data_IF_879047107935
#
_entry.id   IF_879047107935
#
_cell.length_a   1.000
_cell.length_b   1.000
_cell.length_c   1.000
_cell.angle_alpha   90.00
_cell.angle_beta   90.00
_cell.angle_gamma   90.00
#
_symmetry.space_group_name_H-M   'P 1'
#
loop_
_entity.id
_entity.type
_entity.pdbx_description
1 polymer ?
#
# COMPACT_ATOMS: atom_id res chain seq x y z
N UNK A 1 -14.49 -21.42 -19.69
CA UNK A 1 -14.44 -20.38 -18.68
C UNK A 1 -15.61 -20.00 -18.22
N UNK A 2 -16.49 -20.53 -17.53
CA UNK A 2 -17.56 -19.75 -16.95
C UNK A 2 -17.79 -18.59 -16.72
N UNK A 3 -18.49 -17.77 -17.29
CA UNK A 3 -18.88 -16.17 -17.05
C UNK A 3 -19.34 -16.27 -15.47
N UNK A 4 -18.92 -15.78 -14.69
CA UNK A 4 -19.68 -15.60 -12.88
C UNK A 4 -20.71 -14.86 -13.77
N UNK A 5 -21.70 -15.21 -13.21
CA UNK A 5 -22.88 -14.03 -13.63
C UNK A 5 -22.50 -12.81 -12.56
N UNK A 6 -23.12 -11.47 -13.21
CA UNK A 6 -23.12 -10.34 -12.45
C UNK A 6 -23.90 -10.62 -11.00
N UNK A 7 -23.25 -10.17 -10.62
CA UNK A 7 -23.97 -10.03 -9.10
C UNK A 7 -24.93 -9.06 -8.93
N UNK A 8 -26.19 -9.40 -8.55
CA UNK A 8 -27.35 -8.79 -8.85
C UNK A 8 -27.87 -7.84 -8.21
N UNK A 9 -26.79 -7.27 -7.21
CA UNK A 9 -26.73 -5.74 -6.97
C UNK A 9 -25.86 -4.57 -7.31
N UNK A 10 -24.95 -5.21 -8.23
CA UNK A 10 -23.63 -4.27 -8.31
C UNK A 10 -24.13 -3.62 -10.13
N UNK A 11 -24.07 -2.28 -9.83
CA UNK A 11 -24.03 -1.50 -10.95
C UNK A 11 -22.88 -1.29 -11.36
N UNK A 12 -22.65 -0.66 -13.42
CA UNK A 12 -21.67 -0.90 -14.28
C UNK A 12 -20.66 0.47 -13.77
N UNK A 13 -21.41 1.62 -12.87
CA UNK A 13 -20.37 2.15 -12.40
C UNK A 13 -19.46 2.14 -11.51
N UNK A 14 -20.55 1.30 -10.60
CA UNK A 14 -19.35 0.69 -9.29
C UNK A 14 -18.20 -0.27 -9.86
N UNK A 15 -18.49 -1.51 -10.62
CA UNK A 15 -17.65 -2.01 -11.23
C UNK A 15 -16.52 -1.67 -12.38
N UNK A 16 -16.44 0.29 -12.53
CA UNK A 16 -15.61 0.68 -13.31
C UNK A 16 -15.28 1.43 -12.24
N UNK A 17 -15.84 1.82 -11.22
CA UNK A 17 -14.85 2.33 -10.02
C UNK A 17 -13.78 1.69 -9.03
N UNK A 18 -14.14 0.04 -8.62
CA UNK A 18 -13.76 -0.73 -8.36
C UNK A 18 -12.20 -1.04 -9.19
N UNK A 19 -12.89 -1.55 -10.56
CA UNK A 19 -11.44 -1.70 -11.30
C UNK A 19 -10.95 -0.52 -11.37
N UNK A 20 -10.99 1.12 -11.43
CA UNK A 20 -10.20 2.37 -11.28
C UNK A 20 -9.32 2.31 -9.69
N UNK A 21 -10.22 2.02 -8.88
CA UNK A 21 -9.45 1.94 -7.31
C UNK A 21 -8.51 1.11 -7.44
N UNK A 22 -8.63 -0.51 -8.02
CA UNK A 22 -7.82 -1.53 -8.01
C UNK A 22 -6.36 -1.11 -8.89
N UNK A 23 -7.04 -0.80 -9.78
CA UNK A 23 -5.88 0.14 -11.11
C UNK A 23 -4.80 0.98 -10.10
N UNK A 24 -4.76 2.30 -9.93
CA UNK A 24 -4.58 2.73 -8.73
C UNK A 24 -3.81 2.28 -7.73
N UNK A 25 -3.98 1.58 -7.15
CA UNK A 25 -3.76 0.72 -5.56
C UNK A 25 -2.50 -0.03 -6.46
N UNK A 26 -2.64 -0.94 -7.65
CA UNK A 26 -2.00 -2.10 -7.79
C UNK A 26 -0.28 -0.51 -8.59
N UNK A 27 -1.14 0.57 -9.46
CA UNK A 27 0.13 0.87 -9.89
C UNK A 27 0.94 1.57 -8.27
N UNK A 28 0.47 2.22 -7.42
CA UNK A 28 0.99 2.86 -6.22
C UNK A 28 2.02 1.68 -5.80
N UNK A 29 1.54 0.21 -5.58
CA UNK A 29 2.11 -0.89 -5.01
C UNK A 29 3.52 -1.37 -6.07
N UNK A 30 3.27 -1.27 -7.46
CA UNK A 30 4.85 -1.12 -8.07
C UNK A 30 5.63 -0.15 -8.16
N UNK A 31 5.23 0.94 -7.58
CA UNK A 31 6.54 2.10 -7.43
C UNK A 31 6.87 1.75 -6.35
N UNK A 32 6.67 0.96 -5.20
CA UNK A 32 6.92 0.42 -4.02
C UNK A 32 8.19 -0.80 -4.73
N UNK A 33 7.79 -1.73 -5.70
CA UNK A 33 8.64 -2.55 -6.66
C UNK A 33 9.46 -2.20 -7.46
N UNK A 34 8.90 -0.70 -7.70
CA UNK A 34 10.26 -0.35 -8.52
C UNK A 34 11.66 0.55 -7.95
N UNK A 35 11.40 0.92 -6.52
CA UNK A 35 11.91 1.52 -5.67
C UNK A 35 12.94 0.31 -5.21
N UNK A 36 12.30 -0.88 -4.85
CA UNK A 36 13.06 -2.05 -4.68
C UNK A 36 14.10 -2.48 -5.29
N UNK A 37 13.73 -2.40 -6.48
CA UNK A 37 14.84 -3.30 -7.77
C UNK A 37 15.67 -1.92 -8.25
N UNK A 38 14.68 -0.88 -8.90
CA UNK A 38 15.64 -0.31 -9.59
C UNK A 38 16.35 0.60 -8.84
N UNK A 39 16.19 1.27 -7.76
CA UNK A 39 16.71 2.40 -7.15
C UNK A 39 17.66 2.08 -5.63
N UNK A 40 17.41 0.99 -4.94
CA UNK A 40 18.38 0.23 -3.86
C UNK A 40 19.00 -0.64 -4.55
N UNK A 41 20.48 -0.44 -4.04
CA UNK A 41 21.23 -1.53 -4.44
C UNK A 41 21.88 -2.34 -3.44
N UNK A 42 21.75 -2.06 -2.14
CA UNK A 42 21.63 -3.22 -1.04
C UNK A 42 20.48 -2.82 0.49
N UNK A 43 20.26 -4.11 0.83
CA UNK A 43 19.70 -4.32 1.85
C UNK A 43 19.87 -3.44 3.49
N UNK A 44 21.06 -3.12 3.30
CA UNK A 44 21.32 -1.93 4.18
C UNK A 44 20.85 -0.45 4.14
N UNK A 45 20.53 -0.10 2.97
CA UNK A 45 19.54 1.11 2.43
C UNK A 45 17.77 0.94 3.22
N UNK A 46 17.46 0.26 3.25
CA UNK A 46 16.46 -0.51 3.97
C UNK A 46 15.69 -0.14 5.75
N UNK A 47 17.16 -0.22 6.00
CA UNK A 47 17.53 -0.15 7.40
C UNK A 47 18.38 1.36 7.70
N UNK A 48 18.08 2.04 6.96
CA UNK A 48 19.01 3.23 7.00
C UNK A 48 17.91 4.86 7.81
N UNK A 49 18.41 4.84 8.58
CA UNK A 49 17.94 5.71 10.31
C UNK A 49 17.53 7.37 8.72
N UNK A 50 16.43 7.75 8.85
CA UNK A 50 16.00 8.82 7.75
C UNK A 50 16.91 10.04 9.04
N UNK A 51 17.79 11.22 8.30
CA UNK A 51 18.22 11.88 9.26
C UNK A 51 16.85 13.47 9.53
N UNK A 52 16.01 13.04 8.31
CA UNK A 52 15.03 14.15 8.23
C UNK A 52 13.39 13.81 9.30
N UNK A 53 13.61 11.91 9.70
CA UNK A 53 12.34 11.46 10.26
C UNK A 53 13.39 10.49 11.08
N UNK A 54 13.34 11.07 12.55
CA UNK A 54 13.76 10.29 13.70
C UNK A 54 13.25 8.72 13.84
N UNK A 55 13.75 7.59 13.95
CA UNK A 55 13.56 6.44 13.82
C UNK A 55 12.64 5.41 12.66
N UNK A 56 12.66 6.40 11.48
CA UNK A 56 11.88 5.97 10.00
C UNK A 56 13.03 5.77 9.28
N UNK A 57 12.34 4.22 9.09
CA UNK A 57 13.00 3.75 7.49
C UNK A 57 12.52 3.61 6.29
N UNK A 58 13.29 3.14 5.27
CA UNK A 58 12.19 2.81 4.22
C UNK A 58 11.62 1.58 4.52
N UNK A 59 12.36 0.00 4.80
CA UNK A 59 11.81 -1.04 5.12
C UNK A 59 10.18 -0.81 6.17
N UNK A 60 10.28 0.35 6.93
CA UNK A 60 9.35 0.45 7.66
C UNK A 60 7.56 0.64 7.16
N UNK A 61 8.66 1.90 6.71
CA UNK A 61 7.29 2.29 5.43
C UNK A 61 6.86 1.33 4.54
N UNK A 62 7.66 0.57 3.91
CA UNK A 62 6.87 -0.54 3.20
C UNK A 62 6.47 -1.12 3.86
N UNK A 63 6.88 -1.35 4.59
CA UNK A 63 5.42 -2.67 5.94
C UNK A 63 4.62 -1.80 6.24
N UNK A 64 4.86 -0.48 6.64
CA UNK A 64 3.61 -0.07 6.93
C UNK A 64 2.38 0.40 5.88
N UNK A 65 2.69 0.85 4.79
CA UNK A 65 1.70 0.37 3.54
C UNK A 65 1.40 -0.99 3.13
N UNK A 66 2.18 -1.58 2.88
CA UNK A 66 1.69 -3.26 2.99
C UNK A 66 0.55 -3.76 4.17
N UNK A 67 0.72 -3.69 5.21
CA UNK A 67 -0.04 -3.86 6.44
C UNK A 67 -1.54 -3.15 5.86
N UNK A 68 -1.36 -2.03 5.78
CA UNK A 68 -2.64 -1.71 5.63
C UNK A 68 -3.82 -2.49 4.91
N UNK A 69 -3.32 -2.32 3.51
CA UNK A 69 -3.81 -3.38 2.43
C UNK A 69 -4.09 -4.36 2.72
N UNK A 70 -3.08 -5.29 3.08
CA UNK A 70 -3.13 -6.81 4.20
C UNK A 70 -4.18 -6.93 4.94
N UNK A 71 -4.76 -5.80 6.43
CA UNK A 71 -5.15 -5.77 7.19
C UNK A 71 -7.06 -5.38 6.43
N UNK A 72 -7.11 -4.64 5.35
CA UNK A 72 -8.16 -4.31 5.14
C UNK A 72 -8.82 -5.55 4.07
N UNK A 73 -7.86 -6.11 2.95
CA UNK A 73 -7.91 -7.30 1.89
C UNK A 73 -8.69 -8.35 2.72
N UNK A 74 -7.72 -8.79 4.27
CA UNK A 74 -7.92 -10.05 4.54
C UNK A 74 -9.67 -9.66 6.02
N UNK A 75 -9.75 -8.64 5.98
CA UNK A 75 -11.23 -8.73 6.48
C UNK A 75 -12.35 -8.39 5.42
N UNK A 76 -11.86 -7.88 4.07
CA UNK A 76 -12.73 -8.17 3.33
C UNK A 76 -13.31 -9.71 2.50
N UNK A 77 -12.39 -10.27 2.98
CA UNK A 77 -12.24 -11.74 2.57
C UNK A 77 -13.17 -12.63 3.92
N UNK A 78 -12.94 -11.57 4.68
CA UNK A 78 -14.09 -12.57 5.95
C UNK A 78 -14.99 -12.72 5.97
N UNK A 79 -16.03 -13.63 6.76
CA UNK A 79 -17.47 -13.17 7.16
C UNK A 79 -18.11 -12.59 8.15
N UNK A 80 -18.94 -11.77 7.54
CA UNK A 80 -19.72 -9.90 7.80
C UNK A 80 -19.99 -10.69 9.73
N UNK A 81 -19.62 -9.62 10.49
CA UNK A 81 -19.58 -8.66 10.02
C UNK A 81 -17.95 -7.85 9.96
N UNK A 82 -17.94 -6.80 9.35
CA UNK A 82 -16.46 -6.94 8.91
C UNK A 82 -15.94 -5.92 9.60
N UNK A 83 -14.88 -6.51 10.78
CA UNK A 83 -14.56 -5.52 11.77
C UNK A 83 -12.70 -5.43 11.16
N UNK A 84 -12.45 -4.17 11.81
CA UNK A 84 -10.62 -4.48 11.20
C UNK A 84 -9.93 -3.62 13.21
N UNK A 85 -8.81 -3.74 13.03
CA UNK A 85 -7.75 -2.71 13.68
C UNK A 85 -6.65 -2.51 13.53
N UNK A 86 -6.38 -1.00 13.41
CA UNK A 86 -5.33 -0.57 12.56
C UNK A 86 -4.19 -0.97 13.57
N UNK A 87 -4.18 -1.82 15.05
CA UNK A 87 -3.11 -1.79 15.60
C UNK A 87 -2.85 -3.21 15.77
N UNK A 88 -3.38 -3.76 15.28
CA UNK A 88 -2.93 -5.26 14.43
C UNK A 88 -1.75 -5.05 14.05
N UNK A 89 -0.58 -5.55 14.35
CA UNK A 89 0.47 -5.52 14.45
C UNK A 89 1.35 -6.93 13.65
N UNK A 90 2.07 -6.65 12.41
CA UNK A 90 2.95 -8.00 12.13
C UNK A 90 4.45 -7.42 13.12
N UNK A 91 4.86 -8.32 13.34
CA UNK A 91 6.42 -7.97 14.54
C UNK A 91 7.66 -9.06 13.68
N UNK A 92 8.48 -8.66 13.82
CA UNK A 92 9.92 -9.08 13.02
C UNK A 92 9.64 -9.19 11.78
N UNK A 93 9.05 -8.61 10.83
CA UNK A 93 8.54 -8.83 9.05
C UNK A 93 10.39 -8.70 8.61
N UNK A 94 10.55 -9.65 7.72
CA UNK A 94 11.97 -9.65 6.99
C UNK A 94 12.17 -8.83 6.31
N UNK A 95 10.57 -7.89 5.61
CA UNK A 95 10.61 -6.87 4.37
C UNK A 95 11.15 -5.91 5.01
N UNK A 96 11.40 -5.85 6.07
CA UNK A 96 11.63 -4.47 6.95
C UNK A 96 13.42 -4.03 6.50
N UNK A 97 13.83 -5.83 6.34
CA UNK A 97 16.01 -5.68 6.13
C UNK A 97 16.19 -6.25 5.03
N UNK A 98 14.91 -6.98 4.10
CA UNK A 98 15.51 -7.88 3.34
C UNK A 98 14.99 -7.08 2.10
N UNK A 99 15.33 -6.68 1.02
CA UNK A 99 14.92 -6.25 -0.33
C UNK A 99 14.34 -7.76 -1.28
N UNK A 100 14.93 -8.65 -1.41
CA UNK A 100 13.94 -9.85 -1.53
C UNK A 100 12.79 -10.10 -1.13
N UNK A 101 12.75 -10.24 0.50
CA UNK A 101 11.60 -10.37 1.32
C UNK A 101 10.63 -8.96 1.20
N UNK A 102 11.08 -7.70 1.09
CA UNK A 102 10.16 -6.53 0.76
C UNK A 102 9.82 -6.72 -0.64
N UNK A 103 10.01 -7.57 -1.47
CA UNK A 103 9.49 -7.18 -2.96
C UNK A 103 8.46 -8.75 -3.09
N UNK A 104 8.84 -9.47 -2.64
CA UNK A 104 7.57 -10.80 -2.39
C UNK A 104 6.56 -10.57 -1.58
N UNK A 105 6.88 -9.80 -0.43
CA UNK A 105 5.20 -9.40 0.56
C UNK A 105 4.79 -8.26 -0.43
N UNK A 106 5.34 -7.70 -1.54
CA UNK A 106 4.58 -6.47 -2.28
C UNK A 106 3.70 -7.49 -3.24
N UNK A 107 4.33 -7.70 -3.58
CA UNK A 107 4.16 -8.60 -4.79
C UNK A 107 2.71 -9.69 -4.62
N UNK A 108 2.90 -10.29 -3.53
CA UNK A 108 1.30 -11.00 -2.60
C UNK A 108 0.39 -10.22 -2.53
N UNK A 109 0.68 -9.41 -2.19
CA UNK A 109 -0.30 -7.98 -1.82
C UNK A 109 -0.75 -7.62 -3.19
N UNK A 110 0.31 -7.32 -4.12
CA UNK A 110 -0.67 -6.81 -5.07
C UNK A 110 -1.58 -8.14 -6.08
N UNK A 111 -1.64 -9.37 -5.75
CA UNK A 111 -2.22 -10.60 -6.51
C UNK A 111 -3.33 -10.64 -5.30
N UNK A 112 -3.38 -10.72 -4.04
CA UNK A 112 -4.40 -11.00 -2.84
C UNK A 112 -5.28 -9.02 -3.39
N UNK A 113 -4.75 -7.68 -4.03
CA UNK A 113 -5.57 -7.08 -4.42
C UNK A 113 -6.35 -7.09 -5.40
N UNK A 114 -5.75 -7.83 -6.41
CA UNK A 114 -6.27 -8.80 -7.93
C UNK A 114 -7.24 -9.76 -7.70
N UNK A 115 -7.16 -10.51 -6.46
CA UNK A 115 -8.49 -11.18 -6.28
C UNK A 115 -9.52 -11.11 -5.81
N UNK A 116 -9.39 -9.79 -5.00
CA UNK A 116 -10.41 -9.76 -3.67
C UNK A 116 -10.88 -8.44 -4.00
N UNK A 117 -10.43 -7.45 -4.48
CA UNK A 117 -11.30 -6.26 -5.20
C UNK A 117 -11.98 -6.51 -6.06
N UNK A 118 -12.06 -6.97 -7.05
CA UNK A 118 -13.08 -7.06 -7.86
C UNK A 118 -14.23 -8.32 -7.49
N UNK A 119 -14.06 -8.79 -6.61
CA UNK A 119 -15.39 -9.54 -5.65
C UNK A 119 -15.73 -8.72 -4.49
N UNK A 120 -15.35 -8.00 -4.35
CA UNK A 120 -15.88 -6.24 -3.19
C UNK A 120 -16.59 -5.66 -3.16
N UNK A 121 -17.46 -5.34 -2.64
CA UNK A 121 -18.40 -4.02 -2.88
C UNK A 121 -17.91 -2.13 -2.15
N UNK A 122 -18.32 -1.60 -3.14
CA UNK A 122 -17.33 -0.24 -2.36
C UNK A 122 -18.23 0.54 -1.16
N UNK A 123 -19.52 -0.05 -0.98
CA UNK A 123 -20.30 0.12 0.01
C UNK A 123 -20.26 -0.96 1.08
N UNK A 124 -19.64 -1.82 0.71
CA UNK A 124 -19.56 -2.91 2.19
C UNK A 124 -19.05 -2.47 3.18
N UNK A 125 -20.00 -2.26 4.72
CA UNK A 125 -19.81 -1.58 5.76
C UNK A 125 -18.40 -2.20 6.32
N UNK A 126 -17.78 -1.58 6.90
CA UNK A 126 -16.31 -1.37 7.82
C UNK A 126 -16.33 -1.18 9.03
N UNK A 127 -16.12 -1.81 10.18
CA UNK A 127 -15.82 -1.08 11.75
C UNK A 127 -14.48 -1.22 11.81
N UNK A 128 -14.18 -0.15 12.38
CA UNK A 128 -12.70 0.42 12.53
C UNK A 128 -12.11 0.54 13.89
N UNK A 129 -10.72 -0.22 14.34
CA UNK A 129 -10.69 0.26 15.96
C UNK A 129 -9.49 0.77 15.94
N UNK A 130 -9.09 1.82 16.30
CA UNK A 130 -8.07 2.65 16.58
C UNK A 130 -7.76 2.78 17.71
N UNK A 131 -6.53 2.48 18.55
CA UNK A 131 -5.88 2.71 19.90
C UNK A 131 -5.24 4.27 20.10
N UNK A 132 -5.19 5.31 20.39
CA UNK A 132 -4.28 6.40 20.48
C UNK A 132 -4.70 7.40 21.29
N UNK A 133 -4.19 7.69 22.41
CA UNK A 133 -3.94 6.51 23.66
C UNK A 133 -5.02 5.98 23.89
N UNK A 134 -6.59 6.14 23.73
CA UNK A 134 -7.75 5.96 23.99
C UNK A 134 -8.22 5.19 22.67
N UNK A 135 -9.32 4.18 23.06
CA UNK A 135 -10.07 3.07 21.91
C UNK A 135 -10.79 4.14 21.39
N UNK A 136 -10.80 3.82 19.66
CA UNK A 136 -11.62 4.93 19.56
C UNK A 136 -12.49 3.66 18.35
N UNK A 137 -13.31 3.65 17.73
CA UNK A 137 -14.22 2.90 16.79
C UNK A 137 -15.26 3.95 15.60
N UNK A 138 -14.68 3.78 14.53
CA UNK A 138 -15.14 4.60 13.49
C UNK A 138 -16.16 3.18 12.44
N UNK A 139 -16.43 4.02 11.69
CA UNK A 139 -17.28 3.02 10.38
C UNK A 139 -17.08 3.87 9.19
N UNK A 140 -17.12 3.03 8.03
CA UNK A 140 -16.29 3.62 6.85
C UNK A 140 -16.76 2.25 6.15
N UNK A 141 -16.26 2.48 5.02
CA UNK A 141 -16.65 1.24 3.80
C UNK A 141 -15.37 1.16 3.31
N UNK A 142 -15.50 -0.43 2.40
CA UNK A 142 -14.60 -0.81 1.53
C UNK A 142 -13.87 -0.04 0.80
N UNK A 143 -14.78 0.34 -0.08
CA UNK A 143 -13.83 1.50 -1.08
C UNK A 143 -13.72 2.38 -0.49
N UNK A 144 -13.87 3.25 0.10
CA UNK A 144 -13.38 4.30 1.33
C UNK A 144 -11.96 4.71 1.62
N UNK A 145 -11.84 2.42 2.29
CA UNK A 145 -10.58 2.31 2.93
C UNK A 145 -9.52 1.87 1.62
N UNK A 146 -9.71 1.58 0.66
CA UNK A 146 -9.17 1.31 -0.57
C UNK A 146 -8.53 2.51 -0.90
N UNK A 147 -9.35 3.56 -1.11
CA UNK A 147 -8.75 4.99 -1.77
C UNK A 147 -7.86 5.45 -0.71
N UNK A 148 -8.32 5.69 0.59
CA UNK A 148 -7.63 6.44 1.63
C UNK A 148 -5.87 5.28 1.86
N UNK A 149 -5.69 4.15 1.49
CA UNK A 149 -4.79 3.28 1.57
C UNK A 149 -3.85 3.61 0.26
N UNK A 150 -4.14 3.69 -0.93
CA UNK A 150 -3.88 4.15 -2.12
C UNK A 150 -3.20 5.38 -1.88
N UNK A 151 -3.82 6.87 -1.54
CA UNK A 151 -3.09 7.86 -0.86
C UNK A 151 -2.38 7.79 0.02
N UNK A 152 -2.39 7.05 1.07
CA UNK A 152 -1.16 7.09 2.30
C UNK A 152 0.10 6.37 1.51
N UNK A 153 -0.02 6.09 0.09
CA UNK A 153 1.02 4.92 -0.40
C UNK A 153 2.28 5.89 -1.34
N UNK A 154 1.14 6.89 -1.89
CA UNK A 154 1.49 7.76 -3.19
C UNK A 154 2.21 8.88 -2.62
N UNK A 155 3.77 8.55 -2.78
CA UNK A 155 4.41 9.69 -2.22
C UNK A 155 3.76 11.59 -2.93
N UNK A 156 3.13 11.59 -4.20
CA UNK A 156 2.58 12.64 -4.50
C UNK A 156 1.39 13.38 -3.34
N UNK A 157 1.08 12.55 -2.57
CA UNK A 157 0.06 12.87 -2.01
C UNK A 157 0.24 12.66 -0.37
N UNK A 158 1.02 11.75 0.12
CA UNK A 158 2.25 11.76 1.28
C UNK A 158 3.05 12.39 1.39
N UNK A 159 3.61 13.39 2.17
CA UNK A 159 4.70 14.19 1.99
C UNK A 159 5.33 13.05 2.89
N UNK A 160 5.53 12.34 3.81
CA UNK A 160 5.74 11.02 4.51
C UNK A 160 6.73 9.98 3.67
N UNK A 161 5.90 9.53 3.18
CA UNK A 161 5.98 8.40 1.63
C UNK A 161 7.37 10.04 0.62
N UNK A 162 7.11 10.40 0.49
CA UNK A 162 7.84 11.71 -0.42
C UNK A 162 9.40 12.21 -0.01
N UNK A 163 9.56 11.73 1.77
CA UNK A 163 10.51 12.01 2.27
C UNK A 163 11.91 11.15 2.34
N UNK A 164 11.11 10.02 2.20
CA UNK A 164 11.40 8.30 1.90
C UNK A 164 12.37 7.72 0.65
N UNK A 165 11.64 8.65 -0.44
CA UNK A 165 12.13 8.80 -1.82
C UNK A 165 13.25 9.70 -1.72
N UNK A 166 13.33 10.80 -0.92
CA UNK A 166 14.44 11.96 -0.88
C UNK A 166 15.57 11.43 -0.65
N UNK A 167 15.61 10.30 0.79
CA UNK A 167 16.23 9.75 1.21
C UNK A 167 17.21 8.47 0.20
N UNK A 168 16.94 7.96 -0.25
CA UNK A 168 16.83 6.39 -1.35
C UNK A 168 17.93 7.30 -2.84
N UNK A 169 17.57 8.39 -2.45
CA UNK A 169 18.38 9.30 -4.17
C UNK A 169 19.86 9.73 -4.16
N UNK A 170 20.58 9.50 -3.13
CA UNK A 170 21.54 9.86 -2.67
C UNK A 170 22.93 9.03 -2.96
N UNK A 171 22.88 8.04 -4.24
CA UNK A 171 24.27 7.10 -4.28
C UNK A 171 23.39 5.94 -5.68
N UNK A 172 22.54 6.48 -6.70
CA UNK A 172 22.55 5.75 -7.83
C UNK A 172 22.89 6.56 -9.16
N UNK A 173 23.24 5.94 -10.15
CA UNK A 173 23.08 6.66 -11.51
C UNK A 173 21.73 6.50 -12.43
N UNK A 174 20.78 7.02 -12.75
CA UNK A 174 19.59 7.51 -13.30
C UNK A 174 20.03 7.09 -14.90
N UNK A 175 18.96 6.12 -15.19
CA UNK A 175 19.70 5.82 -17.10
C UNK A 175 17.58 6.29 -17.29
N UNK A 176 17.62 6.93 -18.96
CA UNK A 176 16.77 7.71 -18.93
C UNK A 176 14.96 6.79 -19.05
N UNK A 177 14.28 6.67 -19.48
CA UNK A 177 12.94 7.06 -20.09
C UNK A 177 11.87 6.21 -19.54
N UNK A 178 11.25 6.44 -18.96
CA UNK A 178 9.72 6.63 -18.86
C UNK A 178 9.01 7.39 -17.35
N UNK A 179 8.59 8.35 -17.25
CA UNK A 179 8.26 9.28 -15.85
C UNK A 179 8.50 8.89 -15.04
N UNK A 180 9.59 8.74 -13.76
CA UNK A 180 10.16 8.91 -12.80
C UNK A 180 10.50 10.33 -12.46
N UNK A 181 9.66 10.87 -11.64
CA UNK A 181 9.74 12.04 -11.02
C UNK A 181 10.31 11.88 -9.55
N UNK A 182 11.49 11.52 -9.86
CA UNK A 182 13.08 12.21 -9.15
C UNK A 182 12.65 13.72 -8.56
N UNK A 183 12.36 14.19 -7.71
CA UNK A 183 12.39 15.66 -7.93
C UNK A 183 14.50 15.70 -7.99
N UNK A 184 14.35 16.31 -9.41
CA UNK A 184 15.75 16.44 -9.77
C UNK A 184 15.85 18.01 -9.79
N UNK A 185 17.29 18.56 -8.68
CA UNK A 185 17.23 19.74 -8.51
C UNK A 185 18.79 19.87 -8.31
N UNK A 186 19.10 20.82 -9.24
CA UNK A 186 20.63 20.98 -9.40
C UNK A 186 20.26 22.02 -8.97
N UNK A 187 21.76 22.64 -8.05
CA UNK A 187 22.30 24.15 -7.54
C UNK A 187 21.55 24.24 -6.30
#
# INVERSE_FOLDING_TARGET
MPYSSPDPGRTEDEARNLEQLQDVSVKVLEQAVDLLNNSLSSDDQLTYNSKFLPGSTIGKHLRHARDHFALLLACAASQPPHVMSYDTRSRNTPMESSRLAALDAIKDIISTLEDVVPRSRLDTPLTLNAVTPYEQTFQSTFGREVMDYSALVDPRLNHRAAALVRCSARRAPLVDGEHFFVYDVTL
#
